data_IF_576837555012
#
_entry.id   IF_576837555012
#
_cell.length_a   1.000
_cell.length_b   1.000
_cell.length_c   1.000
_cell.angle_alpha   90.00
_cell.angle_beta   90.00
_cell.angle_gamma   90.00
#
_symmetry.space_group_name_H-M   'P 1'
#
loop_
_entity.id
_entity.type
_entity.pdbx_description
1 polymer ?
#
# COMPACT_ATOMS: atom_id res chain seq x y z
N UNK A 1 26.83 -9.85 -17.29
CA UNK A 1 26.83 -10.40 -15.81
C UNK A 1 26.30 -9.35 -15.29
N UNK A 2 26.86 -7.97 -15.07
CA UNK A 2 26.30 -6.53 -14.34
C UNK A 2 24.57 -6.36 -14.76
N UNK A 3 24.24 -6.70 -15.97
CA UNK A 3 23.00 -5.98 -16.14
C UNK A 3 21.76 -6.76 -15.56
N UNK A 4 21.77 -8.19 -15.18
CA UNK A 4 21.26 -9.20 -14.79
C UNK A 4 21.11 -8.87 -13.31
N UNK A 5 22.07 -8.75 -12.40
CA UNK A 5 22.02 -8.25 -11.25
C UNK A 5 21.70 -6.92 -11.26
N UNK A 6 21.45 -6.35 -11.93
CA UNK A 6 20.84 -4.67 -12.21
C UNK A 6 19.10 -5.03 -11.92
N UNK A 7 18.92 -5.69 -12.72
CA UNK A 7 17.39 -6.02 -12.71
C UNK A 7 16.61 -6.48 -11.59
N UNK A 8 17.55 -7.49 -11.24
CA UNK A 8 17.23 -8.64 -10.01
C UNK A 8 17.39 -7.60 -8.96
N UNK A 9 18.20 -6.56 -8.29
CA UNK A 9 18.04 -5.64 -7.64
C UNK A 9 17.23 -4.67 -7.39
N UNK A 10 16.83 -4.45 -8.44
CA UNK A 10 15.64 -3.42 -8.86
C UNK A 10 14.70 -4.20 -8.50
N UNK A 11 14.08 -5.57 -9.34
CA UNK A 11 13.23 -6.13 -8.50
C UNK A 11 12.76 -6.55 -7.10
N UNK A 12 13.79 -6.68 -6.21
CA UNK A 12 13.80 -6.75 -4.83
C UNK A 12 13.63 -5.43 -3.90
N UNK A 13 14.03 -4.54 -4.17
CA UNK A 13 14.37 -3.25 -3.84
C UNK A 13 12.19 -2.48 -4.10
N UNK A 14 11.71 -2.47 -5.31
CA UNK A 14 10.79 -2.74 -5.33
C UNK A 14 9.63 -3.37 -4.31
N UNK A 15 10.22 -4.69 -4.58
CA UNK A 15 9.22 -5.61 -3.48
C UNK A 15 9.21 -5.45 -1.83
N UNK A 16 10.61 -4.46 -1.28
CA UNK A 16 11.08 -4.97 -0.33
C UNK A 16 10.61 -2.61 0.26
N UNK A 17 10.57 -2.44 -0.71
CA UNK A 17 10.16 -0.78 -0.06
C UNK A 17 8.92 -0.74 0.34
N UNK A 18 7.69 -1.31 -0.30
CA UNK A 18 6.67 -1.04 -0.01
C UNK A 18 6.07 -1.64 1.73
N UNK A 19 7.07 -3.13 1.94
CA UNK A 19 6.99 -3.56 3.10
C UNK A 19 7.73 -3.32 3.99
N UNK A 20 9.19 -2.30 4.12
CA UNK A 20 9.91 -1.63 4.58
C UNK A 20 9.11 -0.30 5.07
N UNK A 21 8.33 0.18 4.75
CA UNK A 21 7.14 1.44 4.86
C UNK A 21 5.72 0.73 5.77
N UNK A 22 5.34 -0.34 5.34
CA UNK A 22 4.21 -1.02 6.00
C UNK A 22 4.44 -1.52 7.74
N UNK A 23 5.54 -1.54 8.00
CA UNK A 23 5.52 -2.45 9.26
C UNK A 23 5.69 -1.26 10.28
N UNK A 24 6.74 -0.19 10.08
CA UNK A 24 6.96 0.75 11.16
C UNK A 24 5.83 1.24 11.12
N UNK A 25 5.46 1.73 10.09
CA UNK A 25 4.03 2.70 9.78
C UNK A 25 2.89 2.18 10.71
N UNK A 26 2.95 1.15 9.98
CA UNK A 26 2.21 -0.01 11.42
C UNK A 26 1.70 -0.04 12.69
N UNK A 27 3.27 -0.34 13.30
CA UNK A 27 3.35 -0.31 14.80
C UNK A 27 3.59 1.23 15.37
N UNK A 28 4.18 1.94 14.58
CA UNK A 28 3.59 3.58 15.26
C UNK A 28 2.00 4.00 15.08
N UNK A 29 1.54 3.81 13.92
CA UNK A 29 -0.11 3.72 14.47
C UNK A 29 -0.77 3.36 15.20
N UNK A 30 -0.73 1.74 15.19
CA UNK A 30 -0.82 0.86 16.65
C UNK A 30 -0.58 1.34 18.11
N UNK A 31 0.33 1.74 18.18
CA UNK A 31 1.08 2.82 19.37
C UNK A 31 0.28 4.02 19.70
N UNK A 32 -0.02 4.80 18.37
CA UNK A 32 -0.67 5.99 18.53
C UNK A 32 -2.59 5.34 19.05
N UNK A 33 -2.59 5.03 18.05
CA UNK A 33 -4.03 4.42 18.44
C UNK A 33 -4.09 4.24 19.81
N UNK A 34 -3.53 3.10 20.43
CA UNK A 34 -3.57 2.69 21.71
C UNK A 34 -3.39 3.48 22.59
N UNK A 35 -2.77 4.95 22.50
CA UNK A 35 -2.59 6.02 23.74
C UNK A 35 -3.70 7.02 23.52
N UNK A 36 -3.48 7.53 22.08
CA UNK A 36 -4.64 8.91 21.59
C UNK A 36 -6.06 8.38 21.36
N UNK A 37 -6.39 6.95 21.48
CA UNK A 37 -8.01 6.30 20.83
C UNK A 37 -7.86 6.69 18.92
N UNK A 38 -8.83 5.63 18.92
CA UNK A 38 -8.85 5.12 17.36
C UNK A 38 -9.70 6.33 16.10
N UNK A 39 -9.95 7.35 17.05
CA UNK A 39 -10.79 8.16 16.53
C UNK A 39 -10.08 9.88 16.63
N UNK A 40 -9.03 9.80 17.79
CA UNK A 40 -8.36 10.83 18.23
C UNK A 40 -7.54 11.88 16.95
N UNK A 41 -7.69 11.42 16.07
CA UNK A 41 -7.16 12.46 15.08
C UNK A 41 -8.02 12.54 14.19
N UNK A 42 -8.94 12.69 14.61
CA UNK A 42 -10.25 13.38 13.93
C UNK A 42 -10.64 14.80 14.90
N UNK A 43 -10.51 14.95 15.98
CA UNK A 43 -10.69 15.60 16.97
C UNK A 43 -9.65 16.47 16.74
N UNK A 44 -8.34 16.54 16.76
CA UNK A 44 -6.81 17.04 16.02
C UNK A 44 -7.38 18.13 15.05
N UNK A 45 -7.96 17.17 13.78
CA UNK A 45 -8.08 17.41 12.51
C UNK A 45 -9.31 19.25 12.52
N UNK A 46 -10.53 18.59 13.63
CA UNK A 46 -11.39 19.56 13.54
C UNK A 46 -11.14 20.81 14.23
N UNK A 47 -9.97 21.04 15.21
CA UNK A 47 -10.09 21.90 16.07
C UNK A 47 -8.95 22.93 15.52
N UNK A 48 -8.07 22.27 14.37
CA UNK A 48 -7.27 23.67 13.47
C UNK A 48 -7.46 23.29 11.87
N UNK A 49 -7.50 24.30 11.44
CA UNK A 49 -7.78 24.67 10.10
C UNK A 49 -6.58 23.62 9.34
N UNK A 50 -5.66 23.72 9.73
CA UNK A 50 -4.10 22.89 8.80
C UNK A 50 -4.71 21.08 9.59
N UNK A 51 -5.28 21.11 10.38
CA UNK A 51 -5.44 19.79 10.48
C UNK A 51 -6.98 19.08 9.96
N UNK A 52 -7.22 20.75 9.95
CA UNK A 52 -9.01 19.89 8.75
C UNK A 52 -8.42 19.81 7.19
N UNK A 53 -7.18 20.41 6.78
CA UNK A 53 -6.73 20.36 5.35
C UNK A 53 -6.26 19.39 5.01
N UNK A 54 -5.06 18.44 6.69
CA UNK A 54 -4.41 17.17 5.94
C UNK A 54 -5.37 16.29 6.13
N UNK A 55 -6.95 16.45 7.06
CA UNK A 55 -7.77 15.41 6.94
C UNK A 55 -8.27 15.10 5.47
N UNK A 56 -8.52 16.28 4.84
CA UNK A 56 -9.25 16.80 3.39
C UNK A 56 -8.56 16.01 2.47
N UNK A 57 -7.00 16.53 2.18
CA UNK A 57 -5.81 15.90 1.46
C UNK A 57 -5.77 14.46 1.73
N UNK A 58 -5.83 13.57 2.82
CA UNK A 58 -5.80 12.36 3.20
C UNK A 58 -7.34 11.69 2.03
N UNK A 59 -8.36 12.47 2.19
CA UNK A 59 -9.22 11.93 2.11
C UNK A 59 -9.59 12.14 0.39
N UNK A 60 -8.68 12.46 -0.38
CA UNK A 60 -8.55 13.03 -1.59
C UNK A 60 -7.66 11.95 -1.97
N UNK A 61 -6.49 11.91 -1.45
CA UNK A 61 -5.52 11.34 -1.82
C UNK A 61 -5.62 9.40 -1.80
N UNK A 62 -6.69 9.37 -1.08
CA UNK A 62 -6.89 7.81 -0.77
C UNK A 62 -8.47 7.29 -1.73
N UNK A 63 -9.23 8.51 -1.54
CA UNK A 63 -10.42 8.17 -3.37
C UNK A 63 -9.19 8.21 -4.46
N UNK A 64 -8.08 8.92 -5.25
CA UNK A 64 -7.09 8.60 -6.04
C UNK A 64 -6.84 7.09 -6.31
N UNK A 65 -5.92 6.69 -4.66
CA UNK A 65 -5.39 5.59 -4.85
C UNK A 65 -6.45 4.73 -4.45
N UNK A 66 -7.90 4.46 -4.07
CA UNK A 66 -8.79 3.53 -4.37
C UNK A 66 -9.02 3.19 -5.61
N UNK A 67 -9.42 4.71 -6.62
CA UNK A 67 -9.45 4.47 -8.00
C UNK A 67 -8.22 3.58 -9.01
N UNK A 68 -7.02 3.59 -8.31
CA UNK A 68 -6.33 3.23 -8.85
C UNK A 68 -6.25 1.75 -8.59
N UNK A 69 -5.96 1.35 -7.29
CA UNK A 69 -5.75 -0.04 -6.74
C UNK A 69 -7.21 -0.66 -7.61
N UNK A 70 -8.26 0.12 -8.03
CA UNK A 70 -9.48 -0.96 -8.63
C UNK A 70 -9.05 -1.08 -9.87
N UNK A 71 -8.39 -0.54 -10.34
CA UNK A 71 -7.97 -0.72 -11.60
C UNK A 71 -6.89 -1.66 -12.02
N UNK A 72 -5.65 -1.17 -11.15
CA UNK A 72 -4.38 -2.25 -11.32
C UNK A 72 -4.88 -3.56 -10.63
N UNK A 73 -5.77 -3.61 -9.73
CA UNK A 73 -6.20 -4.89 -9.24
C UNK A 73 -6.94 -5.79 -10.53
N UNK A 74 -7.55 -5.34 -11.18
CA UNK A 74 -8.39 -5.67 -12.12
C UNK A 74 -7.74 -6.52 -13.87
N UNK A 75 -6.32 -5.13 -13.77
CA UNK A 75 -5.18 -5.79 -14.71
C UNK A 75 -4.68 -6.90 -14.22
N UNK A 76 -4.80 -7.66 -13.35
CA UNK A 76 -3.88 -7.97 -12.55
C UNK A 76 -4.65 -9.39 -12.08
N UNK A 77 -5.74 -9.46 -12.08
CA UNK A 77 -6.58 -10.99 -11.45
C UNK A 77 -6.72 -10.58 -9.83
N UNK A 78 -6.66 -9.53 -9.45
CA UNK A 78 -6.33 -9.90 -7.90
C UNK A 78 -8.00 -9.06 -7.29
N UNK A 79 -8.59 -9.79 -6.28
CA UNK A 79 -9.47 -8.92 -5.79
C UNK A 79 -9.52 -7.83 -5.22
N UNK A 80 -10.30 -6.81 -5.63
CA UNK A 80 -9.88 -5.32 -5.08
C UNK A 80 -10.71 -5.20 -4.03
N UNK A 81 -11.76 -5.73 -3.13
CA UNK A 81 -12.63 -4.86 -2.35
C UNK A 81 -11.98 -5.67 -0.81
N UNK A 82 -11.05 -5.91 -0.48
CA UNK A 82 -10.43 -5.97 0.66
C UNK A 82 -9.79 -4.44 1.24
N UNK A 83 -9.02 -4.45 0.31
CA UNK A 83 -8.04 -3.13 -0.30
C UNK A 83 -8.86 -1.71 -0.09
N UNK A 84 -9.75 -2.13 -0.64
CA UNK A 84 -10.94 -0.63 -1.07
C UNK A 84 -11.49 -0.47 0.39
N UNK A 85 -12.31 -1.60 0.72
CA UNK A 85 -12.63 -1.36 2.13
C UNK A 85 -11.73 -1.04 3.54
N UNK A 86 -10.56 -1.51 3.23
CA UNK A 86 -9.35 -1.43 4.29
C UNK A 86 -8.87 0.47 4.67
N UNK A 87 -9.31 1.08 3.17
CA UNK A 87 -8.46 2.58 2.93
C UNK A 87 -8.91 3.45 4.03
N UNK A 88 -10.50 3.73 4.04
CA UNK A 88 -11.27 4.59 5.06
C UNK A 88 -10.63 4.16 6.64
N UNK A 89 -10.49 3.28 6.97
CA UNK A 89 -10.23 2.85 8.10
C UNK A 89 -8.79 2.90 8.70
N UNK A 90 -7.34 1.94 7.86
CA UNK A 90 -6.46 2.26 8.36
C UNK A 90 -5.33 3.11 7.40
N UNK A 91 -6.09 3.91 6.27
CA UNK A 91 -5.17 4.78 5.66
C UNK A 91 -4.40 4.41 4.32
N UNK A 92 -3.09 4.66 4.49
CA UNK A 92 -2.17 4.89 3.67
C UNK A 92 -1.66 3.09 3.92
N UNK A 93 -2.03 2.32 5.18
CA UNK A 93 -1.91 1.03 5.67
C UNK A 93 -2.30 0.06 4.34
N UNK A 94 -3.25 0.41 3.97
CA UNK A 94 -4.58 -0.51 3.40
C UNK A 94 -3.95 -1.04 1.56
N UNK A 95 -3.31 0.86 1.57
CA UNK A 95 -2.59 0.86 0.26
C UNK A 95 -1.50 0.27 0.36
N UNK A 96 -0.35 -0.06 1.19
CA UNK A 96 0.58 -0.36 1.43
C UNK A 96 0.45 -1.86 1.42
N UNK A 97 -0.40 -2.27 2.13
CA UNK A 97 -0.72 -3.85 2.37
C UNK A 97 -0.93 -4.56 0.71
N UNK A 98 -1.91 -3.35 -0.09
CA UNK A 98 -2.21 -3.91 -1.28
C UNK A 98 -1.13 -3.93 -1.97
N UNK A 99 -0.14 -3.11 -2.14
CA UNK A 99 1.42 -2.89 -2.84
C UNK A 99 2.04 -4.19 -2.39
N UNK A 100 1.85 -4.42 -1.30
CA UNK A 100 2.79 -5.98 -0.78
C UNK A 100 2.37 -6.94 -1.33
N UNK A 101 1.16 -6.83 -0.99
CA UNK A 101 0.06 -8.69 -1.71
C UNK A 101 -0.09 -8.43 -2.89
N UNK A 102 0.00 -7.50 -3.97
CA UNK A 102 0.40 -7.71 -5.53
C UNK A 102 1.33 -8.31 -6.11
N UNK A 103 2.82 -7.90 -5.28
CA UNK A 103 3.95 -8.17 -5.13
C UNK A 103 3.77 -9.88 -5.02
N UNK A 104 3.54 -10.57 -4.67
CA UNK A 104 3.08 -11.47 -3.85
C UNK A 104 2.29 -12.49 -5.21
N UNK A 105 1.54 -11.76 -5.34
CA UNK A 105 0.67 -12.42 -6.40
C UNK A 105 0.99 -12.56 -8.09
N UNK A 106 2.08 -11.43 -8.12
CA UNK A 106 2.94 -11.71 -9.53
C UNK A 106 2.88 -12.92 -10.14
N UNK A 107 2.19 -13.10 -11.16
CA UNK A 107 2.69 -14.26 -12.44
C UNK A 107 4.14 -14.64 -12.45
N UNK A 108 4.22 -16.10 -12.04
CA UNK A 108 6.17 -16.25 -11.94
C UNK A 108 6.05 -16.52 -13.80
N UNK A 109 7.13 -15.43 -14.36
CA UNK A 109 7.53 -15.86 -15.57
C UNK A 109 7.47 -17.36 -15.82
N UNK A 110 6.57 -17.76 -16.70
CA UNK A 110 6.51 -18.73 -17.53
C UNK A 110 7.57 -19.33 -18.45
N UNK A 111 8.92 -18.39 -18.59
CA UNK A 111 9.70 -18.35 -19.70
C UNK A 111 10.69 -19.56 -19.41
N UNK A 112 10.67 -19.93 -17.80
CA UNK A 112 11.41 -21.12 -17.44
C UNK A 112 10.84 -22.55 -17.92
N UNK A 113 9.88 -22.71 -17.87
CA UNK A 113 9.11 -23.87 -18.58
C UNK A 113 9.24 -24.21 -20.15
N UNK A 114 9.53 -23.58 -20.98
CA UNK A 114 9.86 -23.32 -22.46
C UNK A 114 10.90 -23.52 -23.09
N UNK A 115 12.09 -23.94 -22.02
CA UNK A 115 13.07 -24.73 -22.75
C UNK A 115 13.59 -25.75 -23.27
N UNK A 116 13.65 -26.23 -24.74
CA UNK A 116 13.23 -27.15 -25.56
C UNK A 116 14.51 -28.18 -24.79
N UNK A 117 14.36 -29.26 -24.00
CA UNK A 117 15.04 -30.41 -24.09
C UNK A 117 15.82 -31.27 -25.44
#
# INVERSE_FOLDING_TARGET
>A
MASATRWLQAQVMKKMLPALVLVPFTVFSAMVIAKEGYFGFITLALREPWGMQVLLDLCIALSLVATWIHRDARERGIVAWPWLLSLPFVGSIGALGYLVWRTWRAPRPLATLAAPR
#
